data_IF_802219507125
#
_entry.id   IF_802219507125
#
_cell.length_a   1.000
_cell.length_b   1.000
_cell.length_c   1.000
_cell.angle_alpha   90.00
_cell.angle_beta   90.00
_cell.angle_gamma   90.00
#
_symmetry.space_group_name_H-M   'P 1'
#
loop_
_entity.id
_entity.type
_entity.pdbx_description
1 polymer ?
#
# COMPACT_ATOMS: atom_id res chain seq x y z
N UNK A 1 1.56 23.48 -5.42
CA UNK A 1 -0.03 22.54 -5.75
C UNK A 1 -0.88 23.51 -5.85
N UNK A 2 -2.20 23.50 -7.05
CA UNK A 2 -3.14 24.44 -7.16
C UNK A 2 -4.44 23.50 -7.30
N UNK A 3 -5.25 24.07 -7.45
CA UNK A 3 -6.63 22.85 -7.09
C UNK A 3 -7.06 23.55 -8.59
N UNK A 4 -7.29 22.85 -9.57
CA UNK A 4 -8.33 23.23 -10.70
C UNK A 4 -9.69 23.14 -11.01
N UNK A 5 -10.07 22.36 -10.12
CA UNK A 5 -11.68 22.11 -10.70
C UNK A 5 -12.12 20.80 -10.10
N UNK A 6 -13.59 20.91 -10.09
CA UNK A 6 -14.41 19.97 -8.62
C UNK A 6 -15.16 19.10 -9.59
N UNK A 7 -15.52 18.18 -9.80
CA UNK A 7 -16.53 16.82 -10.40
C UNK A 7 -17.12 16.57 -9.54
N UNK A 8 -18.67 16.18 -9.36
CA UNK A 8 -19.34 15.82 -8.17
C UNK A 8 -19.73 16.21 -6.70
N UNK A 9 -19.40 17.52 -6.94
CA UNK A 9 -19.32 18.26 -5.90
C UNK A 9 -20.62 17.73 -4.95
N UNK A 10 -21.52 17.18 -5.03
CA UNK A 10 -22.40 16.94 -4.25
C UNK A 10 -22.14 15.68 -3.31
N UNK A 11 -21.40 15.31 -3.67
CA UNK A 11 -20.49 13.99 -2.73
C UNK A 11 -20.31 14.68 -1.49
N UNK A 12 -19.34 15.88 -1.50
CA UNK A 12 -19.21 16.92 -0.72
C UNK A 12 -17.14 16.44 -0.82
N UNK A 13 -16.60 17.62 0.54
CA UNK A 13 -15.55 17.60 0.60
C UNK A 13 -14.66 16.33 0.07
N UNK A 14 -14.73 15.01 0.80
CA UNK A 14 -14.05 14.25 0.76
C UNK A 14 -13.98 13.11 -0.32
N UNK A 15 -15.29 13.27 -0.74
CA UNK A 15 -15.01 11.91 -1.58
C UNK A 15 -15.52 12.52 -3.39
N UNK A 16 -15.70 13.82 -3.11
CA UNK A 16 -15.57 14.55 -4.57
C UNK A 16 -14.16 14.36 -5.60
N UNK A 17 -14.50 14.68 -6.68
CA UNK A 17 -13.28 14.32 -7.56
C UNK A 17 -12.60 15.48 -7.88
N UNK A 18 -11.57 16.01 -7.48
CA UNK A 18 -10.91 17.03 -7.37
C UNK A 18 -9.91 17.11 -8.24
N UNK A 19 -9.96 18.18 -8.86
CA UNK A 19 -8.72 18.05 -10.31
C UNK A 19 -7.37 19.37 -9.50
N UNK A 20 -6.47 18.60 -9.30
CA UNK A 20 -4.87 19.16 -8.79
C UNK A 20 -4.18 19.00 -9.66
N UNK A 21 -3.46 20.32 -9.95
CA UNK A 21 -2.09 20.47 -10.10
C UNK A 21 -1.36 20.34 -9.27
N UNK A 22 -0.09 19.28 -8.99
CA UNK A 22 0.86 19.03 -8.03
C UNK A 22 2.62 19.38 -9.03
N UNK A 23 2.96 19.86 -8.24
CA UNK A 23 4.76 19.52 -8.44
C UNK A 23 5.24 19.11 -7.36
N UNK A 24 6.46 18.32 -7.62
CA UNK A 24 7.29 17.60 -6.69
C UNK A 24 6.42 17.06 -5.70
N UNK A 25 5.68 16.90 -5.85
CA UNK A 25 5.12 15.72 -4.67
C UNK A 25 5.91 14.23 -4.83
N UNK A 26 6.20 14.33 -3.12
CA UNK A 26 7.26 13.02 -3.07
C UNK A 26 6.49 12.24 -2.66
N UNK A 27 6.90 10.59 -3.50
CA UNK A 27 5.45 9.39 -3.40
C UNK A 27 7.21 7.93 -3.42
N UNK A 28 6.89 7.53 -2.72
CA UNK A 28 7.22 5.98 -3.05
C UNK A 28 6.42 4.90 -3.71
N UNK A 29 7.24 4.56 -4.66
CA UNK A 29 6.76 3.70 -5.54
C UNK A 29 6.48 2.07 -4.92
N UNK A 30 4.83 2.27 -4.14
CA UNK A 30 4.26 1.00 -4.14
C UNK A 30 4.66 -0.48 -4.58
N UNK A 31 3.95 -0.12 -5.68
CA UNK A 31 3.72 -1.16 -7.06
C UNK A 31 4.36 -0.37 -8.18
N UNK A 32 4.86 -1.64 -8.71
CA UNK A 32 5.60 -0.94 -10.11
C UNK A 32 4.87 -2.16 -11.24
N UNK A 33 4.90 -1.39 -12.76
CA UNK A 33 4.33 -1.68 -13.93
C UNK A 33 4.80 -3.51 -14.21
N UNK A 34 6.11 -4.05 -13.40
CA UNK A 34 6.51 -5.16 -13.65
C UNK A 34 5.70 -6.00 -12.96
N UNK A 35 4.87 -6.10 -12.13
CA UNK A 35 4.86 -6.91 -10.60
C UNK A 35 5.79 -7.10 -9.56
N UNK A 36 6.30 -5.59 -9.58
CA UNK A 36 6.99 -5.45 -8.28
C UNK A 36 6.08 -4.87 -7.36
N UNK A 37 6.20 -5.61 -5.94
CA UNK A 37 4.93 -5.51 -4.79
C UNK A 37 6.35 -5.08 -3.70
N UNK A 38 6.03 -4.03 -3.23
CA UNK A 38 6.83 -3.52 -1.74
C UNK A 38 6.39 -4.17 -0.75
N UNK A 39 4.79 -3.66 -0.52
CA UNK A 39 4.36 -4.51 0.63
C UNK A 39 4.22 -6.47 0.71
N UNK A 40 4.18 -7.06 -0.35
CA UNK A 40 4.25 -8.29 -0.68
C UNK A 40 5.58 -8.93 -0.20
N UNK A 41 6.28 -8.31 -0.60
CA UNK A 41 7.87 -8.90 0.26
C UNK A 41 7.80 -8.59 1.70
N UNK A 42 7.78 -7.24 2.12
CA UNK A 42 7.35 -7.02 3.75
C UNK A 42 6.42 -8.54 4.30
N UNK A 43 5.52 -8.60 3.30
CA UNK A 43 4.50 -9.44 4.26
C UNK A 43 5.17 -10.78 4.32
N UNK A 44 5.53 -11.37 3.16
CA UNK A 44 5.51 -12.76 2.70
C UNK A 44 7.07 -13.26 4.10
N UNK A 45 7.63 -12.46 3.83
CA UNK A 45 8.96 -11.94 5.18
C UNK A 45 8.48 -12.52 6.62
N UNK A 46 8.04 -11.43 7.15
CA UNK A 46 7.30 -11.67 8.02
C UNK A 46 6.22 -12.53 8.64
N UNK A 47 5.83 -13.52 7.86
CA UNK A 47 5.18 -14.65 7.75
C UNK A 47 5.85 -16.21 7.98
N UNK A 48 7.21 -15.41 6.87
CA UNK A 48 8.23 -16.99 7.17
C UNK A 48 8.96 -16.53 8.48
N UNK A 49 8.85 -15.75 8.87
CA UNK A 49 9.42 -15.27 10.43
C UNK A 49 8.51 -15.80 11.44
N UNK A 50 7.48 -15.54 11.07
CA UNK A 50 6.59 -16.13 12.31
C UNK A 50 6.10 -17.69 12.33
N UNK A 51 6.58 -18.23 11.01
CA UNK A 51 6.17 -19.68 10.84
C UNK A 51 7.59 -20.29 11.59
N UNK A 52 8.46 -19.73 12.08
CA UNK A 52 10.14 -20.54 12.01
C UNK A 52 9.89 -20.31 13.41
N UNK A 53 9.52 -19.24 14.26
CA UNK A 53 9.06 -18.90 15.21
C UNK A 53 8.66 -20.02 16.26
N UNK A 54 7.08 -19.37 15.71
CA UNK A 54 6.16 -20.49 16.72
C UNK A 54 5.36 -21.40 16.17
N UNK A 55 5.86 -22.04 14.37
CA UNK A 55 4.99 -23.40 14.39
C UNK A 55 6.37 -24.54 13.99
N UNK A 56 7.51 -24.25 14.40
CA UNK A 56 8.47 -25.33 14.52
C UNK A 56 8.36 -26.13 15.70
N UNK A 57 7.90 -25.97 16.10
CA UNK A 57 8.53 -26.26 17.47
C UNK A 57 7.22 -27.96 17.79
N UNK A 58 6.22 -27.75 16.79
CA UNK A 58 5.03 -28.94 16.81
C UNK A 58 5.59 -30.46 16.15
N UNK A 59 6.70 -30.36 14.96
CA UNK A 59 7.25 -31.70 14.28
C UNK A 59 8.41 -32.01 15.29
N UNK A 60 9.05 -31.99 16.55
CA UNK A 60 9.58 -32.56 16.87
C UNK A 60 8.89 -33.12 18.14
N UNK A 61 7.43 -33.74 18.63
CA UNK A 61 7.25 -34.68 19.66
C UNK A 61 6.43 -35.39 19.15
N UNK A 62 7.21 -36.40 18.30
CA UNK A 62 6.40 -37.94 17.83
C UNK A 62 7.53 -38.71 17.99
#
# INVERSE_FOLDING_TARGET
MRLCGVYFEDLGMAEAVWVIEADHLPLTVGIDAHGGDLFRAVREKAKTQFHQRFNSKQDSVS
#
